data_IF_561815279854
#
_entry.id   IF_561815279854
#
_cell.length_a   1.000
_cell.length_b   1.000
_cell.length_c   1.000
_cell.angle_alpha   90.00
_cell.angle_beta   90.00
_cell.angle_gamma   90.00
#
_symmetry.space_group_name_H-M   'P 1'
#
loop_
_entity.id
_entity.type
_entity.pdbx_description
1 polymer ?
#
# COMPACT_ATOMS: atom_id res chain seq x y z
N UNK A 1 3.22 11.94 15.37
CA UNK A 1 2.35 10.38 15.66
C UNK A 1 3.97 9.56 15.33
N UNK A 2 4.92 8.88 16.08
CA UNK A 2 5.51 7.75 15.81
C UNK A 2 4.38 6.49 15.86
N UNK A 3 4.31 5.75 14.51
CA UNK A 3 3.38 4.71 14.94
C UNK A 3 4.15 3.61 15.43
N UNK A 4 3.95 3.26 16.16
CA UNK A 4 4.52 1.87 16.73
C UNK A 4 4.23 0.35 16.06
N UNK A 5 4.57 0.38 14.96
CA UNK A 5 4.36 -1.00 13.95
C UNK A 5 5.25 -1.85 14.42
N UNK A 6 4.50 -2.99 15.17
CA UNK A 6 5.47 -4.55 15.14
C UNK A 6 5.42 -5.24 13.94
N UNK A 7 6.51 -5.10 13.84
CA UNK A 7 7.25 -5.71 12.36
C UNK A 7 8.40 -4.99 11.58
N UNK A 8 8.99 -5.70 10.76
CA UNK A 8 9.95 -5.54 9.82
C UNK A 8 9.39 -4.85 8.33
N UNK A 9 10.14 -3.85 7.74
CA UNK A 9 10.01 -3.30 6.33
C UNK A 9 9.62 -4.55 5.50
N UNK A 10 9.51 -4.63 4.58
CA UNK A 10 9.02 -5.70 3.31
C UNK A 10 10.63 -6.10 2.64
N UNK A 11 11.35 -5.11 3.03
CA UNK A 11 12.68 -4.88 2.39
C UNK A 11 13.74 -6.22 3.42
N UNK A 12 13.10 -6.31 4.66
CA UNK A 12 13.66 -7.49 5.13
C UNK A 12 13.25 -8.96 5.06
N UNK A 13 12.80 -9.10 4.18
CA UNK A 13 11.67 -10.48 3.61
C UNK A 13 13.56 -11.50 3.71
N UNK A 14 12.70 -13.00 4.54
CA UNK A 14 13.65 -13.60 4.91
C UNK A 14 13.56 -14.92 3.67
N UNK A 15 12.41 -15.16 3.14
CA UNK A 15 12.04 -16.35 1.89
C UNK A 15 10.84 -15.39 0.73
N UNK A 16 11.49 -16.05 -0.02
CA UNK A 16 10.21 -15.53 -1.07
C UNK A 16 8.68 -15.59 -0.97
N UNK A 17 8.75 -16.80 -0.40
CA UNK A 17 6.89 -16.95 -0.12
C UNK A 17 6.55 -15.75 1.03
N UNK A 18 7.58 -15.42 1.64
CA UNK A 18 6.71 -14.21 2.74
C UNK A 18 6.87 -12.99 2.33
N UNK A 19 7.61 -12.89 1.42
CA UNK A 19 7.59 -11.61 0.30
C UNK A 19 6.16 -11.62 -0.27
N UNK A 20 6.06 -12.89 -0.75
CA UNK A 20 4.68 -13.06 -1.62
C UNK A 20 3.14 -13.16 -1.16
N UNK A 21 3.44 -13.31 0.46
CA UNK A 21 2.18 -13.25 0.94
C UNK A 21 2.15 -12.06 1.66
N UNK A 22 3.38 -11.36 2.10
CA UNK A 22 3.38 -9.70 2.99
C UNK A 22 2.87 -8.81 1.28
N UNK A 23 3.19 -9.08 0.10
CA UNK A 23 2.41 -7.97 -1.17
C UNK A 23 1.41 -8.47 -1.40
N UNK A 24 0.81 -9.55 -0.79
CA UNK A 24 -0.42 -10.20 -1.61
C UNK A 24 -1.21 -9.63 -0.39
N UNK A 25 -0.77 -9.23 1.00
CA UNK A 25 -1.87 -8.94 2.33
C UNK A 25 -1.87 -7.22 1.54
N UNK A 26 -0.46 -6.87 1.45
CA UNK A 26 -0.65 -4.87 1.11
C UNK A 26 -1.56 -4.78 -0.03
N UNK A 27 -1.86 -5.63 -1.08
CA UNK A 27 -2.47 -5.52 -2.38
C UNK A 27 -3.98 -5.90 -1.85
N UNK A 28 -4.34 -6.72 -1.02
CA UNK A 28 -5.73 -6.74 -0.18
C UNK A 28 -6.27 -5.51 0.90
N UNK A 29 -5.31 -5.23 1.27
CA UNK A 29 -5.45 -4.10 2.42
C UNK A 29 -5.98 -2.34 1.13
N UNK A 30 -5.01 -2.64 0.26
CA UNK A 30 -5.29 -1.59 -0.32
C UNK A 30 -6.65 -1.19 -1.24
N UNK A 31 -6.80 -2.45 -1.52
CA UNK A 31 -8.20 -2.69 -2.27
C UNK A 31 -9.48 -2.98 -1.46
N UNK A 32 -9.45 -3.23 -0.25
CA UNK A 32 -10.63 -3.09 0.48
C UNK A 32 -10.47 -1.76 1.09
N UNK A 33 -9.33 -0.43 0.93
CA UNK A 33 -9.71 0.60 1.29
C UNK A 33 -10.13 1.59 0.17
N UNK A 34 -10.13 1.09 -1.33
CA UNK A 34 -10.46 1.30 -2.04
C UNK A 34 -12.14 1.22 -2.45
N UNK A 35 -12.56 -0.09 -1.92
CA UNK A 35 -13.73 -0.55 -2.63
C UNK A 35 -14.67 -0.39 -1.34
N UNK A 36 -14.42 -0.25 -0.15
CA UNK A 36 -15.03 -0.10 1.19
C UNK A 36 -14.97 1.33 1.70
N UNK A 37 -14.03 2.55 1.23
CA UNK A 37 -13.68 3.45 1.68
C UNK A 37 -13.45 4.29 0.99
N UNK A 38 -13.71 4.17 -0.64
CA UNK A 38 -13.68 5.53 -1.22
C UNK A 38 -11.90 5.94 -1.11
N UNK A 39 -10.47 5.08 -0.45
CA UNK A 39 -9.25 5.52 -0.66
C UNK A 39 -8.43 5.22 -1.41
N UNK A 40 -7.16 5.87 -1.72
CA UNK A 40 -6.26 5.19 -2.58
C UNK A 40 -4.99 5.56 -1.89
N UNK A 41 -4.27 4.65 -1.43
CA UNK A 41 -2.85 4.89 -0.68
C UNK A 41 -1.91 5.60 -1.17
N UNK A 42 -1.31 5.68 -2.45
CA UNK A 42 -0.67 6.58 -3.11
C UNK A 42 0.53 5.99 -3.21
N UNK A 43 1.02 5.46 -2.00
CA UNK A 43 2.20 4.69 -1.72
C UNK A 43 2.32 3.28 -1.11
N UNK A 44 2.49 2.15 -2.29
CA UNK A 44 2.76 1.21 -1.87
C UNK A 44 4.15 0.75 -1.96
N UNK A 45 4.81 1.36 -1.74
CA UNK A 45 6.40 1.14 -1.69
C UNK A 45 6.67 -0.17 -0.56
N UNK A 46 7.61 -0.72 -0.78
CA UNK A 46 8.51 -1.70 0.20
C UNK A 46 8.74 -1.28 1.65
N UNK A 47 8.83 0.06 1.62
CA UNK A 47 9.01 0.61 3.08
C UNK A 47 7.87 0.92 4.13
N UNK A 48 6.55 0.95 3.12
CA UNK A 48 5.19 0.98 3.51
C UNK A 48 4.54 -0.54 3.88
N UNK A 49 5.30 -1.43 3.47
CA UNK A 49 4.36 -2.73 3.81
C UNK A 49 5.21 -3.58 4.82
N UNK A 50 4.86 -3.45 5.88
CA UNK A 50 5.44 -4.27 7.03
C UNK A 50 5.05 -5.73 7.27
N UNK A 51 6.09 -6.16 7.54
CA UNK A 51 5.80 -7.80 7.92
C UNK A 51 6.20 -8.23 9.14
N UNK A 52 4.58 -8.71 9.77
CA UNK A 52 4.29 -9.02 11.17
C UNK A 52 3.39 -10.54 11.17
N UNK A 53 4.34 -10.92 11.76
CA UNK A 53 3.67 -12.66 12.26
C UNK A 53 3.25 -13.42 10.90
N UNK A 54 4.23 -12.98 10.40
CA UNK A 54 3.69 -14.02 8.51
C UNK A 54 3.08 -13.20 7.62
N UNK A 55 2.50 -12.06 8.19
CA UNK A 55 2.02 -11.26 6.85
C UNK A 55 2.09 -10.00 6.57
N UNK A 56 1.39 -9.26 5.85
CA UNK A 56 1.81 -8.61 5.47
C UNK A 56 0.90 -7.31 5.80
N UNK A 57 1.87 -5.82 6.57
CA UNK A 57 0.72 -4.72 6.79
C UNK A 57 1.19 -3.07 5.85
N UNK A 58 -0.43 -2.85 5.27
CA UNK A 58 0.10 -1.65 4.67
C UNK A 58 0.05 -0.78 5.55
N UNK A 59 0.68 -0.23 5.71
CA UNK A 59 1.18 1.22 6.83
C UNK A 59 1.72 2.71 5.89
N UNK A 60 1.62 3.38 6.79
CA UNK A 60 1.82 5.18 6.80
C UNK A 60 0.67 5.64 5.36
N UNK A 61 -0.50 5.72 5.81
CA UNK A 61 -1.75 6.28 5.16
C UNK A 61 -1.51 7.75 5.03
N UNK A 62 -0.60 8.52 5.22
CA UNK A 62 -0.31 10.16 5.28
C UNK A 62 -0.50 10.79 3.73
N UNK A 63 -0.36 9.57 2.55
CA UNK A 63 -0.30 10.27 0.87
C UNK A 63 -1.74 9.45 0.50
N UNK A 64 -3.13 9.73 1.20
CA UNK A 64 -4.25 8.88 1.12
C UNK A 64 -4.95 10.35 0.35
N UNK A 65 -5.50 9.77 -0.80
CA UNK A 65 -6.79 10.27 -1.33
C UNK A 65 -7.85 10.01 -1.71
N UNK A 66 -9.40 10.63 -1.25
CA UNK A 66 -10.16 10.49 -1.48
C UNK A 66 -10.91 10.36 -2.85
N UNK A 67 -11.57 9.43 -3.06
CA UNK A 67 -11.94 9.42 -4.67
C UNK A 67 -13.78 10.03 -4.22
N UNK A 68 -13.75 11.09 -4.99
CA UNK A 68 -14.35 12.18 -5.30
C UNK A 68 -15.24 12.04 -6.29
N UNK A 69 -16.56 11.19 -6.43
CA UNK A 69 -17.29 11.38 -7.28
C UNK A 69 -17.08 11.79 -8.56
N UNK A 70 -17.15 13.21 -8.30
CA UNK A 70 -16.49 14.26 -9.32
C UNK A 70 -15.27 14.68 -9.80
N UNK A 71 -14.39 14.13 -10.85
CA UNK A 71 -13.06 14.78 -11.43
C UNK A 71 -12.76 13.42 -11.81
N UNK A 72 -13.24 13.97 -13.64
CA UNK A 72 -12.58 13.51 -14.49
C UNK A 72 -11.68 12.92 -14.80
N UNK A 73 -10.53 11.79 -14.40
CA UNK A 73 -9.81 11.02 -14.39
C UNK A 73 -8.16 12.52 -14.38
N UNK A 74 -8.20 13.04 -13.69
CA UNK A 74 -6.75 13.60 -13.39
C UNK A 74 -5.60 12.68 -13.80
N UNK A 75 -5.30 12.23 -15.51
CA UNK A 75 -4.31 11.75 -15.60
C UNK A 75 -3.20 12.92 -15.59
N UNK A 76 -2.37 13.02 -14.19
CA UNK A 76 -1.08 14.17 -14.01
C UNK A 76 -0.05 13.36 -14.56
N UNK A 77 0.36 13.59 -15.83
CA UNK A 77 2.12 13.46 -16.38
C UNK A 77 2.84 12.47 -16.02
N UNK A 78 2.00 11.12 -16.29
CA UNK A 78 3.16 10.16 -17.03
C UNK A 78 3.69 10.26 -18.17
N UNK A 79 4.88 10.68 -18.64
CA UNK A 79 5.55 10.47 -19.73
C UNK A 79 5.96 9.23 -19.69
N UNK A 80 5.39 7.96 -20.36
CA UNK A 80 5.96 7.02 -21.11
C UNK A 80 5.36 6.78 -22.76
N UNK A 81 6.24 7.39 -23.76
CA UNK A 81 6.67 7.38 -24.89
C UNK A 81 6.76 5.89 -25.56
N UNK A 82 5.85 5.76 -25.93
CA UNK A 82 5.50 4.39 -27.38
C UNK A 82 7.20 3.85 -27.05
#
# INVERSE_FOLDING_TARGET
>A
LTLNVAGTPLISFSSACLLVVAVHNGLIAHSNAYMKAGILHHDMSPENVMIHVHKGLLIDWNLVKLVTASGCRQMTHGTFRC
#
